data_IF_966267126950
#
_entry.id   IF_966267126950
#
_cell.length_a   1.000
_cell.length_b   1.000
_cell.length_c   1.000
_cell.angle_alpha   90.00
_cell.angle_beta   90.00
_cell.angle_gamma   90.00
#
_symmetry.space_group_name_H-M   'P 1'
#
loop_
_entity.id
_entity.type
_entity.pdbx_description
1 polymer ?
#
# COMPACT_ATOMS: atom_id res chain seq x y z
N UNK A 1 30.77 41.90 -13.63
CA UNK A 1 32.07 40.46 -14.31
C UNK A 1 32.13 39.83 -13.19
N UNK A 2 31.67 38.44 -12.96
CA UNK A 2 31.67 37.58 -11.97
C UNK A 2 32.78 37.13 -12.23
N UNK A 3 33.69 37.14 -11.23
CA UNK A 3 35.40 37.13 -11.04
C UNK A 3 35.52 35.55 -11.19
N UNK A 4 36.79 35.41 -11.13
CA UNK A 4 36.72 33.77 -11.56
C UNK A 4 36.81 32.91 -10.52
N UNK A 5 36.44 33.09 -9.34
CA UNK A 5 35.93 32.34 -7.86
C UNK A 5 34.39 32.10 -7.88
N UNK A 6 33.38 32.93 -8.94
CA UNK A 6 32.30 32.63 -9.06
C UNK A 6 32.27 31.49 -10.11
N UNK A 7 32.86 31.36 -11.38
CA UNK A 7 32.38 30.42 -12.09
C UNK A 7 33.13 28.93 -11.37
N UNK A 8 34.10 29.14 -10.53
CA UNK A 8 34.56 27.60 -10.15
C UNK A 8 33.70 27.12 -9.04
N UNK A 9 33.34 27.88 -8.05
CA UNK A 9 32.34 27.90 -7.45
C UNK A 9 30.82 27.30 -7.61
N UNK A 10 30.39 28.09 -9.36
CA UNK A 10 29.43 27.28 -9.70
C UNK A 10 29.50 25.58 -10.28
N UNK A 11 30.61 25.61 -10.84
CA UNK A 11 31.38 23.87 -11.64
C UNK A 11 30.96 23.53 -10.15
N UNK A 12 31.84 23.76 -9.32
CA UNK A 12 31.75 22.40 -8.17
C UNK A 12 30.58 22.15 -7.48
N UNK A 13 30.09 23.18 -7.64
CA UNK A 13 27.84 23.29 -7.15
C UNK A 13 27.42 22.11 -8.15
N UNK A 14 27.36 22.39 -9.72
CA UNK A 14 27.03 21.52 -10.51
C UNK A 14 27.58 20.07 -10.50
N UNK A 15 28.75 19.84 -10.26
CA UNK A 15 29.75 18.58 -10.42
C UNK A 15 29.07 17.95 -8.86
N UNK A 16 29.37 18.40 -7.74
CA UNK A 16 28.58 18.08 -6.64
C UNK A 16 26.97 16.98 -6.74
N UNK A 17 26.30 18.57 -7.62
CA UNK A 17 24.74 17.91 -7.92
C UNK A 17 24.59 16.72 -8.93
N UNK A 18 25.69 16.17 -9.73
CA UNK A 18 25.58 15.19 -10.64
C UNK A 18 26.33 14.01 -10.13
N UNK A 19 27.41 14.10 -9.31
CA UNK A 19 27.36 13.31 -8.68
C UNK A 19 27.07 12.79 -7.05
N UNK A 20 25.46 13.96 -6.73
CA UNK A 20 25.09 13.28 -5.81
C UNK A 20 23.37 12.31 -6.57
N UNK A 21 23.20 12.33 -7.61
CA UNK A 21 22.69 11.78 -8.30
C UNK A 21 23.10 10.13 -8.57
N UNK A 22 24.01 10.61 -9.05
CA UNK A 22 25.18 8.71 -9.52
C UNK A 22 24.63 8.00 -8.16
N UNK A 23 25.27 8.91 -7.27
CA UNK A 23 25.66 8.14 -6.49
C UNK A 23 24.01 7.41 -5.37
N UNK A 24 23.33 8.08 -5.52
CA UNK A 24 21.56 7.78 -5.34
C UNK A 24 21.12 6.54 -5.80
N UNK A 25 22.12 6.14 -7.16
CA UNK A 25 21.79 4.81 -7.89
C UNK A 25 22.16 3.62 -6.98
N UNK A 26 23.31 3.93 -5.93
CA UNK A 26 23.93 3.24 -5.46
C UNK A 26 23.53 2.85 -3.93
N UNK A 27 23.44 4.04 -3.45
CA UNK A 27 22.58 4.02 -2.09
C UNK A 27 21.48 3.60 -1.53
N UNK A 28 20.30 3.46 -2.96
CA UNK A 28 18.76 2.89 -3.04
C UNK A 28 19.41 1.46 -3.73
N UNK A 29 18.77 0.43 -2.80
CA UNK A 29 19.69 -1.27 -3.31
C UNK A 29 17.75 -0.90 -4.24
N UNK A 30 18.40 -1.64 -5.46
CA UNK A 30 17.12 -1.82 -6.98
C UNK A 30 15.95 -3.01 -6.45
N UNK A 31 15.88 -3.18 -5.62
CA UNK A 31 14.87 -3.63 -4.69
C UNK A 31 13.56 -2.95 -3.52
N UNK A 32 13.88 -1.79 -2.96
CA UNK A 32 13.56 -0.81 -1.89
C UNK A 32 11.86 -1.19 -2.17
N UNK A 33 11.38 -0.71 -3.26
CA UNK A 33 10.06 -0.60 -3.94
C UNK A 33 9.50 -2.49 -3.08
N UNK A 34 10.14 -3.51 -3.87
CA UNK A 34 9.53 -4.46 -3.67
C UNK A 34 9.48 -4.88 -2.22
N UNK A 35 10.58 -4.50 -1.74
CA UNK A 35 10.76 -5.02 -0.39
C UNK A 35 9.44 -4.08 0.62
N UNK A 36 9.23 -2.84 -0.15
CA UNK A 36 8.21 -1.72 0.85
C UNK A 36 6.59 -2.29 0.55
N UNK A 37 6.71 -3.18 -1.10
CA UNK A 37 5.38 -4.05 -1.10
C UNK A 37 5.42 -5.58 0.03
N UNK A 38 6.62 -5.84 0.06
CA UNK A 38 6.28 -7.16 1.10
C UNK A 38 6.06 -6.74 2.66
N UNK A 39 6.45 -5.70 2.95
CA UNK A 39 6.13 -5.24 4.31
C UNK A 39 4.68 -5.05 4.83
N UNK A 40 3.92 -4.54 3.71
CA UNK A 40 2.55 -4.48 3.65
C UNK A 40 2.65 -3.12 4.00
N UNK A 41 3.05 -1.75 4.15
CA UNK A 41 2.77 -0.85 4.16
C UNK A 41 2.33 -0.01 3.02
N UNK A 42 2.80 -0.61 1.84
CA UNK A 42 2.51 0.59 0.73
C UNK A 42 0.97 0.17 -0.38
N UNK A 43 0.68 -0.70 1.00
CA UNK A 43 -1.14 -0.89 0.30
C UNK A 43 -1.69 -2.48 0.11
N UNK A 44 -1.21 -3.12 0.83
CA UNK A 44 -1.77 -4.91 1.34
C UNK A 44 -2.88 -4.61 1.90
N UNK A 45 -3.48 -3.60 2.76
CA UNK A 45 -4.90 -2.62 2.92
C UNK A 45 -5.59 -3.30 1.72
N UNK A 46 -5.46 -2.28 0.66
CA UNK A 46 -6.03 -1.42 -0.19
C UNK A 46 -6.50 -2.97 -1.48
N UNK A 47 -5.20 -3.99 -1.37
CA UNK A 47 -5.16 -5.18 -1.76
C UNK A 47 -6.67 -5.83 -1.50
N UNK A 48 -6.39 -5.76 -0.13
CA UNK A 48 -7.27 -6.98 0.71
C UNK A 48 -9.10 -6.72 0.39
N UNK A 49 -9.05 -4.77 0.90
CA UNK A 49 -10.23 -4.52 1.31
C UNK A 49 -11.03 -3.64 -0.24
N UNK A 50 -10.12 -4.00 -1.58
CA UNK A 50 -10.89 -3.66 -2.34
C UNK A 50 -11.67 -5.03 -3.39
N UNK A 51 -10.96 -6.01 -2.76
CA UNK A 51 -11.49 -7.23 -3.39
C UNK A 51 -13.14 -7.51 -3.69
N UNK A 52 -13.30 -8.18 -4.70
CA UNK A 52 -15.50 -8.72 -4.85
C UNK A 52 -15.53 -9.57 -3.84
N UNK A 53 -16.51 -9.48 -3.47
CA UNK A 53 -17.01 -10.65 -2.43
C UNK A 53 -16.86 -11.91 -3.25
N UNK A 54 -16.53 -13.05 -1.94
CA UNK A 54 -16.77 -14.21 -3.16
C UNK A 54 -17.07 -15.04 -2.10
N UNK A 55 -18.53 -15.41 -2.33
CA UNK A 55 -19.20 -16.42 -1.85
C UNK A 55 -18.51 -17.85 -1.24
N UNK A 56 -17.77 -18.25 -2.45
CA UNK A 56 -17.45 -19.74 -2.85
C UNK A 56 -18.22 -20.58 -3.09
N UNK A 57 -17.53 -22.02 -2.87
CA UNK A 57 -18.34 -22.98 -4.00
C UNK A 57 -18.68 -24.06 -2.98
N UNK A 58 -18.47 -24.01 -1.41
CA UNK A 58 -18.97 -25.12 -0.31
C UNK A 58 -20.34 -24.85 -0.29
N UNK A 59 -20.77 -25.77 0.53
CA UNK A 59 -22.41 -26.06 0.67
C UNK A 59 -22.09 -26.21 2.60
N UNK A 60 -21.37 -25.10 3.19
CA UNK A 60 -22.08 -24.14 4.43
C UNK A 60 -22.59 -22.93 4.56
N UNK A 61 -23.03 -22.44 5.46
CA UNK A 61 -23.69 -21.27 5.58
C UNK A 61 -22.60 -20.48 7.07
N UNK A 62 -21.91 -19.62 6.54
CA UNK A 62 -21.35 -19.02 7.54
C UNK A 62 -21.46 -17.40 7.26
N UNK A 63 -21.78 -16.56 8.46
CA UNK A 63 -21.85 -15.26 8.02
C UNK A 63 -20.41 -14.89 8.31
N UNK A 64 -20.16 -13.50 7.57
CA UNK A 64 -19.05 -12.90 7.62
C UNK A 64 -19.14 -11.68 6.74
N UNK A 65 -18.03 -10.94 6.85
CA UNK A 65 -18.41 -9.41 6.87
C UNK A 65 -16.98 -9.16 5.67
N UNK A 66 -17.75 -8.49 4.70
CA UNK A 66 -16.60 -7.53 3.58
C UNK A 66 -16.57 -6.17 4.12
N UNK A 67 -15.37 -5.74 3.55
CA UNK A 67 -15.61 -4.15 2.86
C UNK A 67 -16.00 -3.55 1.59
N UNK A 68 -17.20 -3.01 1.84
CA UNK A 68 -17.51 -2.48 0.37
C UNK A 68 -17.44 -1.02 -0.03
N UNK A 69 -16.39 -0.90 -0.60
CA UNK A 69 -15.79 0.40 -1.30
C UNK A 69 -16.37 1.26 -1.73
N UNK A 70 -18.01 1.15 -2.29
CA UNK A 70 -19.34 2.03 -2.69
C UNK A 70 -19.94 2.40 -1.09
N UNK A 71 -19.77 2.01 -0.59
CA UNK A 71 -20.70 2.38 0.57
C UNK A 71 -19.69 2.72 2.22
N UNK A 72 -18.39 2.57 1.61
CA UNK A 72 -17.15 2.82 2.53
C UNK A 72 -17.37 1.72 3.84
N UNK A 73 -18.49 1.13 3.80
CA UNK A 73 -18.92 0.58 5.10
C UNK A 73 -18.44 -1.06 4.94
N UNK A 74 -17.94 -1.72 6.28
CA UNK A 74 -18.44 -3.16 6.40
C UNK A 74 -19.62 -3.97 6.77
N UNK A 75 -20.00 -4.72 5.22
CA UNK A 75 -21.13 -5.40 5.36
C UNK A 75 -20.71 -6.79 5.48
N UNK A 76 -22.02 -7.66 5.72
CA UNK A 76 -22.06 -8.99 5.71
C UNK A 76 -22.36 -9.49 4.85
N UNK A 77 -22.23 -10.36 4.15
CA UNK A 77 -22.71 -11.88 3.42
C UNK A 77 -22.67 -13.07 3.93
N UNK A 78 -22.80 -14.16 3.12
CA UNK A 78 -22.79 -15.41 2.89
C UNK A 78 -21.83 -15.31 2.84
N UNK A 79 -20.55 -16.38 3.18
CA UNK A 79 -19.56 -17.66 2.90
C UNK A 79 -20.00 -19.18 2.98
N UNK A 80 -19.23 -19.54 1.89
CA UNK A 80 -19.92 -21.05 1.68
C UNK A 80 -18.97 -22.27 2.27
N UNK A 81 -17.57 -21.84 3.13
CA UNK A 81 -16.65 -21.92 3.66
C UNK A 81 -15.84 -22.53 2.71
N UNK A 82 -15.34 -22.15 1.63
CA UNK A 82 -14.00 -22.54 1.01
C UNK A 82 -14.15 -21.53 -0.55
N UNK A 83 -12.91 -21.31 -1.41
CA UNK A 83 -12.91 -20.41 -2.39
C UNK A 83 -13.34 -18.73 -2.53
N UNK A 84 -13.20 -18.61 -0.95
CA UNK A 84 -13.27 -17.53 -0.84
C UNK A 84 -11.90 -16.37 -1.53
N UNK A 85 -11.84 -15.19 -0.94
CA UNK A 85 -11.21 -14.32 -0.88
C UNK A 85 -10.27 -13.55 0.48
N UNK A 86 -9.54 -13.08 0.53
CA UNK A 86 -9.49 -12.26 1.58
C UNK A 86 -10.47 -10.84 2.43
N UNK A 87 -11.06 -10.86 1.71
CA UNK A 87 -11.85 -9.65 2.06
C UNK A 87 -13.49 -10.55 2.39
N UNK A 88 -12.77 -11.06 3.61
CA UNK A 88 -13.67 -11.88 4.46
C UNK A 88 -13.51 -12.21 6.11
N UNK A 89 -14.27 -11.58 6.12
CA UNK A 89 -13.73 -11.41 8.01
C UNK A 89 -14.78 -12.31 8.76
N UNK A 90 -14.74 -13.07 10.05
CA UNK A 90 -15.07 -13.50 11.34
C UNK A 90 -16.26 -12.56 11.99
N UNK A 91 -15.99 -11.64 12.31
CA UNK A 91 -16.50 -10.06 12.90
C UNK A 91 -16.49 -8.82 12.39
N UNK A 92 -17.16 -7.84 12.21
CA UNK A 92 -17.33 -6.68 11.60
C UNK A 92 -16.08 -5.55 12.01
N UNK A 93 -15.61 -5.61 13.11
CA UNK A 93 -15.06 -5.31 14.16
C UNK A 93 -13.55 -5.44 13.42
N UNK A 94 -13.41 -7.03 12.86
CA UNK A 94 -11.93 -7.19 12.10
C UNK A 94 -11.70 -6.41 11.04
N UNK A 95 -13.41 -6.51 10.22
CA UNK A 95 -13.31 -5.98 9.01
C UNK A 95 -13.04 -4.07 9.05
N UNK A 96 -13.54 -3.76 10.26
CA UNK A 96 -12.98 -2.35 10.07
C UNK A 96 -12.07 -1.96 10.61
N UNK A 97 -11.73 -2.51 11.83
CA UNK A 97 -10.09 -2.77 11.84
C UNK A 97 -9.37 -2.43 10.76
N UNK A 98 -9.46 -3.33 10.04
CA UNK A 98 -8.65 -3.86 9.05
C UNK A 98 -8.62 -2.62 7.83
N UNK A 99 -9.94 -2.42 7.55
CA UNK A 99 -9.99 -1.57 6.39
C UNK A 99 -10.56 -0.14 6.57
N UNK A 100 -10.93 0.46 7.49
CA UNK A 100 -11.73 1.29 7.20
C UNK A 100 -10.36 2.15 8.44
N UNK A 101 -9.71 3.67 7.69
CA UNK A 101 -9.12 4.33 8.23
C UNK A 101 -9.87 5.43 8.92
N UNK A 102 -9.72 5.08 10.75
CA UNK A 102 -10.50 6.42 11.12
C UNK A 102 -9.32 7.78 10.71
N UNK A 103 -9.36 8.41 10.10
CA UNK A 103 -8.81 10.16 10.18
C UNK A 103 -9.53 10.56 11.81
N UNK A 104 -8.26 10.55 12.55
CA UNK A 104 -8.65 11.16 13.55
C UNK A 104 -7.92 12.75 13.61
N UNK A 105 -9.64 13.57 13.54
CA UNK A 105 -9.21 14.95 13.77
C UNK A 105 -8.51 15.03 15.31
#
# INVERSE_FOLDING_TARGET
MAGPGIRLALWLLTFAMSLSMLSSSLLYPAGVRSQLCESGHLGAKRIICNQPVKKGFCSFTFYRYYFNPESALCESFIFTGCGGNRNNFKTKYLCEVRCIHVEKD
#
